data_IF_243035508736
#
_entry.id   IF_243035508736
#
_cell.length_a   1.000
_cell.length_b   1.000
_cell.length_c   1.000
_cell.angle_alpha   90.00
_cell.angle_beta   90.00
_cell.angle_gamma   90.00
#
_symmetry.space_group_name_H-M   'P 1'
#
loop_
_entity.id
_entity.type
_entity.pdbx_description
1 polymer ?
#
# COMPACT_ATOMS: atom_id res chain seq x y z
N UNK A 1 -36.04 15.46 65.07
CA UNK A 1 -35.06 14.36 64.27
C UNK A 1 -34.65 14.72 62.80
N UNK A 2 -33.58 15.30 62.61
CA UNK A 2 -33.21 15.56 61.64
C UNK A 2 -32.24 15.15 60.83
N UNK A 3 -32.70 14.82 59.53
CA UNK A 3 -31.90 13.74 58.78
C UNK A 3 -31.03 15.19 57.62
N UNK A 4 -29.53 14.96 57.98
CA UNK A 4 -28.80 15.23 57.14
C UNK A 4 -28.49 14.31 55.96
N UNK A 5 -29.03 14.96 54.66
CA UNK A 5 -28.50 14.48 53.00
C UNK A 5 -27.15 15.05 52.79
N UNK A 6 -26.03 13.96 52.80
CA UNK A 6 -24.84 14.74 51.96
C UNK A 6 -24.78 14.10 50.98
N UNK A 7 -25.55 15.24 50.25
CA UNK A 7 -24.95 15.46 48.47
C UNK A 7 -23.42 15.31 48.22
N UNK A 8 -23.35 13.91 47.64
CA UNK A 8 -21.98 13.82 47.10
C UNK A 8 -21.87 14.68 45.97
N UNK A 9 -20.53 15.55 45.51
CA UNK A 9 -20.56 16.58 44.60
C UNK A 9 -19.77 15.50 43.73
N UNK A 10 -20.50 14.81 42.49
CA UNK A 10 -19.95 14.48 41.39
C UNK A 10 -19.08 15.17 40.60
N UNK A 11 -17.59 15.38 40.52
CA UNK A 11 -16.67 16.25 39.65
C UNK A 11 -17.07 15.85 37.97
N UNK A 12 -17.69 16.87 37.84
CA UNK A 12 -17.47 17.32 36.21
C UNK A 12 -16.12 17.89 36.37
N UNK A 13 -15.55 16.59 35.26
CA UNK A 13 -14.51 16.71 35.02
C UNK A 13 -14.41 17.42 33.76
N UNK A 14 -14.37 18.70 33.51
CA UNK A 14 -14.02 19.79 32.38
C UNK A 14 -13.81 19.77 31.42
N UNK A 15 -14.57 20.03 30.21
CA UNK A 15 -14.34 19.82 28.59
C UNK A 15 -13.17 20.25 27.94
N UNK A 16 -12.07 19.68 27.88
CA UNK A 16 -10.71 20.16 27.12
C UNK A 16 -11.16 20.82 25.96
N UNK A 17 -11.14 22.51 26.11
CA UNK A 17 -10.88 23.03 25.18
C UNK A 17 -10.61 22.37 23.32
N UNK A 18 -11.81 22.41 23.01
CA UNK A 18 -11.89 21.90 21.17
C UNK A 18 -11.00 23.10 20.58
N UNK A 19 -9.66 22.86 20.17
CA UNK A 19 -8.30 23.44 19.38
C UNK A 19 -9.32 23.64 17.85
N UNK A 20 -9.45 24.84 17.78
CA UNK A 20 -9.96 25.29 16.67
C UNK A 20 -8.91 24.32 15.61
N UNK A 21 -9.65 24.08 14.44
CA UNK A 21 -8.92 23.54 13.50
C UNK A 21 -8.43 24.61 12.40
N UNK A 22 -7.78 25.16 12.05
CA UNK A 22 -7.34 26.60 11.18
C UNK A 22 -6.97 25.54 9.66
N UNK A 23 -8.39 25.50 8.76
CA UNK A 23 -8.56 25.10 7.83
C UNK A 23 -7.24 25.67 6.73
N UNK A 24 -6.50 24.84 6.23
CA UNK A 24 -5.38 25.82 5.82
C UNK A 24 -5.77 25.13 4.15
N UNK A 25 -6.51 26.25 3.72
CA UNK A 25 -7.06 25.58 1.90
C UNK A 25 -5.80 26.19 1.49
N UNK A 26 -5.23 25.01 0.97
CA UNK A 26 -4.27 24.64 -0.27
C UNK A 26 -4.62 25.48 -1.30
N UNK A 27 -3.98 26.54 -1.57
CA UNK A 27 -4.48 27.06 -2.95
C UNK A 27 -3.69 25.92 -3.90
N UNK A 28 -4.13 25.28 -4.72
CA UNK A 28 -3.38 24.45 -5.47
C UNK A 28 -3.14 25.50 -6.68
N UNK A 29 -2.46 26.38 -6.91
CA UNK A 29 -1.65 26.94 -7.86
C UNK A 29 -1.64 26.29 -9.27
N UNK A 30 -2.61 25.87 -10.32
CA UNK A 30 -2.63 25.18 -11.25
C UNK A 30 -1.51 26.11 -12.37
N UNK A 31 -0.02 25.81 -12.20
CA UNK A 31 0.73 25.80 -13.46
C UNK A 31 0.56 24.64 -14.21
N UNK A 32 -0.50 25.52 -14.74
CA UNK A 32 -0.55 24.67 -16.70
C UNK A 32 0.72 25.08 -17.32
N UNK A 33 1.64 24.11 -17.16
CA UNK A 33 3.30 23.83 -17.90
C UNK A 33 2.90 23.12 -19.24
N UNK A 34 2.81 24.26 -20.44
CA UNK A 34 2.28 23.92 -21.62
C UNK A 34 3.87 23.30 -22.30
N UNK A 35 4.70 22.40 -21.15
CA UNK A 35 5.39 21.36 -21.97
C UNK A 35 5.06 19.57 -21.53
N UNK A 36 4.06 19.50 -21.13
CA UNK A 36 3.70 17.83 -20.97
C UNK A 36 3.22 16.95 -21.91
N UNK A 37 2.92 17.49 -23.36
CA UNK A 37 2.46 16.96 -24.36
C UNK A 37 3.50 16.98 -25.58
N UNK A 38 4.82 16.92 -25.17
CA UNK A 38 5.85 16.76 -26.81
C UNK A 38 6.93 15.63 -26.41
N UNK A 39 6.28 14.59 -25.35
CA UNK A 39 6.76 13.44 -25.36
C UNK A 39 6.01 12.06 -25.17
N UNK A 40 5.07 12.48 -25.49
CA UNK A 40 4.19 11.13 -25.54
C UNK A 40 3.19 10.67 -27.21
N UNK A 41 3.66 11.56 -27.67
CA UNK A 41 3.24 11.43 -29.42
C UNK A 41 4.42 10.53 -30.39
N UNK A 42 5.71 9.84 -29.64
CA UNK A 42 6.15 8.86 -30.94
C UNK A 42 6.01 7.38 -30.30
N UNK A 43 5.22 6.93 -29.29
CA UNK A 43 4.60 5.07 -29.52
C UNK A 43 3.77 5.22 -30.11
N UNK A 44 2.81 6.13 -31.15
CA UNK A 44 1.44 5.56 -31.79
C UNK A 44 1.95 5.80 -33.50
N UNK A 45 2.98 5.62 -33.71
CA UNK A 45 3.62 5.53 -35.36
C UNK A 45 3.76 4.45 -35.50
N UNK A 46 4.09 3.21 -35.24
CA UNK A 46 5.15 1.90 -35.08
C UNK A 46 4.03 0.88 -35.39
N UNK A 47 2.70 0.79 -35.41
CA UNK A 47 1.53 0.05 -35.25
C UNK A 47 1.45 -0.18 -36.79
N UNK A 48 1.72 0.36 -37.73
CA UNK A 48 0.77 0.65 -38.93
C UNK A 48 2.24 -0.21 -39.80
N UNK A 49 3.63 -0.01 -39.45
CA UNK A 49 4.52 -0.72 -40.70
C UNK A 49 4.95 -2.19 -39.84
N UNK A 50 4.15 -3.11 -39.10
CA UNK A 50 4.45 -4.17 -38.25
C UNK A 50 3.56 -5.08 -39.27
N UNK A 51 2.50 -5.09 -40.04
CA UNK A 51 1.24 -5.56 -40.93
C UNK A 51 2.09 -6.44 -42.21
N UNK A 52 3.03 -5.50 -42.92
CA UNK A 52 3.33 -6.34 -43.95
C UNK A 52 4.92 -6.91 -43.85
N UNK A 53 4.85 -7.43 -43.28
CA UNK A 53 6.12 -9.26 -42.85
C UNK A 53 5.83 -9.98 -42.61
N UNK A 54 4.31 -10.83 -42.83
CA UNK A 54 3.98 -11.95 -42.12
C UNK A 54 3.87 -12.93 -43.25
N UNK A 55 5.21 -13.59 -43.56
CA UNK A 55 4.92 -14.95 -44.27
C UNK A 55 6.45 -15.85 -43.99
N UNK A 56 7.49 -15.54 -43.45
CA UNK A 56 8.33 -16.67 -43.33
C UNK A 56 9.69 -16.40 -42.53
N UNK A 57 9.17 -15.74 -41.14
CA UNK A 57 10.06 -15.36 -40.02
C UNK A 57 9.51 -15.92 -39.01
N UNK A 58 8.41 -16.62 -38.75
CA UNK A 58 7.32 -16.83 -38.06
C UNK A 58 7.53 -18.13 -36.95
N UNK A 59 8.18 -18.80 -37.31
CA UNK A 59 8.51 -20.15 -36.69
C UNK A 59 9.56 -19.72 -35.23
N UNK A 60 10.27 -18.95 -35.50
CA UNK A 60 11.71 -18.88 -34.74
C UNK A 60 11.15 -17.76 -33.56
N UNK A 61 10.16 -16.58 -34.01
CA UNK A 61 9.86 -15.90 -32.71
C UNK A 61 8.59 -16.44 -32.42
N UNK A 62 7.55 -17.07 -33.02
CA UNK A 62 6.43 -17.70 -32.26
C UNK A 62 7.31 -18.72 -31.49
N UNK A 63 8.04 -19.78 -31.38
CA UNK A 63 8.84 -20.81 -30.97
C UNK A 63 9.53 -19.96 -29.34
N UNK A 64 10.12 -18.63 -29.19
CA UNK A 64 10.50 -18.08 -28.65
C UNK A 64 9.40 -17.69 -27.53
N UNK A 65 8.28 -17.36 -28.18
CA UNK A 65 7.01 -16.67 -27.33
C UNK A 65 6.55 -17.98 -26.98
N UNK A 66 6.57 -18.83 -26.94
CA UNK A 66 5.73 -20.41 -26.68
C UNK A 66 6.50 -20.63 -25.44
N UNK A 67 7.96 -20.19 -25.66
CA UNK A 67 9.04 -21.04 -24.25
C UNK A 67 8.83 -19.98 -23.30
N UNK A 68 8.38 -18.66 -23.60
CA UNK A 68 8.18 -17.84 -22.37
C UNK A 68 6.64 -17.70 -21.73
N UNK A 69 5.53 -18.55 -22.33
CA UNK A 69 4.47 -18.72 -22.08
C UNK A 69 4.21 -19.60 -21.30
N UNK A 70 4.77 -20.88 -21.51
CA UNK A 70 5.12 -21.93 -20.89
C UNK A 70 5.77 -21.56 -19.40
N UNK A 71 7.17 -20.54 -19.84
CA UNK A 71 7.30 -20.59 -18.70
C UNK A 71 6.84 -19.92 -17.45
N UNK A 72 5.79 -18.75 -17.96
CA UNK A 72 5.06 -18.33 -17.09
C UNK A 72 3.72 -19.10 -16.66
N UNK A 73 3.19 -19.96 -17.21
CA UNK A 73 2.10 -20.92 -16.64
C UNK A 73 2.89 -21.76 -15.98
N UNK A 74 3.91 -22.21 -15.70
CA UNK A 74 4.79 -23.13 -14.98
C UNK A 74 5.34 -22.37 -13.49
N UNK A 75 5.74 -21.06 -13.93
CA UNK A 75 5.61 -20.35 -12.70
C UNK A 75 4.93 -19.49 -11.96
N UNK A 76 3.50 -19.40 -12.31
CA UNK A 76 2.44 -18.51 -11.97
C UNK A 76 2.48 -18.40 -10.48
N UNK A 77 2.15 -19.49 -10.24
CA UNK A 77 1.87 -19.83 -8.52
C UNK A 77 2.87 -19.32 -7.99
N UNK A 78 4.27 -19.24 -7.89
CA UNK A 78 5.35 -19.26 -7.23
C UNK A 78 5.48 -17.31 -7.73
N UNK A 79 5.68 -16.66 -8.43
CA UNK A 79 5.55 -15.17 -9.14
C UNK A 79 4.24 -14.88 -8.57
N UNK A 80 2.89 -15.57 -7.87
CA UNK A 80 1.84 -14.57 -7.42
C UNK A 80 2.34 -14.85 -5.62
N UNK A 81 2.69 -15.71 -5.55
CA UNK A 81 3.23 -15.69 -4.35
C UNK A 81 4.05 -14.40 -3.89
N UNK A 82 5.24 -14.65 -4.39
CA UNK A 82 6.32 -13.00 -4.24
C UNK A 82 5.68 -12.30 -4.64
N UNK A 83 4.80 -11.70 -5.07
CA UNK A 83 4.04 -10.76 -5.75
C UNK A 83 3.38 -10.08 -4.80
N UNK A 84 2.67 -11.39 -4.03
CA UNK A 84 2.17 -11.02 -3.03
C UNK A 84 2.63 -10.69 -1.34
N UNK A 85 3.28 -11.35 -1.15
CA UNK A 85 4.72 -11.37 -0.21
C UNK A 85 5.07 -10.04 0.00
N UNK A 86 5.78 -9.49 -1.69
CA UNK A 86 6.58 -8.04 -1.74
C UNK A 86 5.11 -7.00 -1.47
N UNK A 87 4.10 -7.75 -2.00
CA UNK A 87 2.99 -6.54 -1.33
C UNK A 87 2.91 -6.30 0.01
N UNK A 88 3.15 -7.13 0.85
CA UNK A 88 2.54 -7.35 2.36
C UNK A 88 3.52 -6.71 3.06
N UNK A 89 5.21 -7.04 2.29
CA UNK A 89 5.96 -6.24 2.85
C UNK A 89 6.28 -5.30 3.12
N UNK A 90 6.19 -4.57 1.67
CA UNK A 90 6.28 -2.88 1.60
C UNK A 90 4.89 -2.05 1.93
N UNK A 91 3.71 -2.70 2.29
CA UNK A 91 2.93 -1.96 2.61
C UNK A 91 2.65 -1.81 3.87
N UNK A 92 2.76 -3.26 4.95
CA UNK A 92 2.17 -3.31 6.29
C UNK A 92 3.69 -3.69 7.17
N UNK A 93 5.05 -3.24 6.58
CA UNK A 93 6.25 -3.15 7.62
C UNK A 93 6.30 -2.15 8.59
N UNK A 94 6.02 -0.92 8.08
CA UNK A 94 6.19 0.32 8.56
C UNK A 94 4.64 0.67 9.78
N UNK A 95 3.44 -0.03 9.25
CA UNK A 95 2.68 -0.36 10.36
C UNK A 95 2.70 -0.98 11.51
N UNK A 96 3.81 -2.32 11.04
CA UNK A 96 4.35 -3.20 12.31
C UNK A 96 4.97 -2.57 13.04
N UNK A 97 5.70 -2.13 12.39
CA UNK A 97 6.88 -1.64 12.91
C UNK A 97 6.65 -0.75 13.82
N UNK A 98 5.66 0.35 13.60
CA UNK A 98 5.33 1.28 14.82
C UNK A 98 4.64 0.47 15.70
N UNK A 99 3.89 -0.18 15.38
CA UNK A 99 2.96 -1.25 16.47
C UNK A 99 3.71 -1.91 17.59
N UNK A 100 4.93 -2.42 16.83
CA UNK A 100 6.12 -3.60 17.86
C UNK A 100 6.52 -2.57 19.30
N UNK A 101 6.79 -1.28 18.68
CA UNK A 101 7.12 -0.57 20.20
C UNK A 101 5.82 -0.41 21.16
N UNK A 102 4.67 -0.28 20.91
CA UNK A 102 3.66 -0.54 22.15
C UNK A 102 3.35 -1.68 22.42
N UNK A 103 3.87 -2.72 21.60
CA UNK A 103 3.76 -4.61 21.91
C UNK A 103 4.73 -4.90 22.71
N UNK A 104 5.75 -4.55 23.03
CA UNK A 104 7.03 -4.47 23.58
C UNK A 104 6.79 -4.58 24.63
N UNK A 105 5.96 -3.12 25.39
CA UNK A 105 6.18 -2.78 26.51
C UNK A 105 4.96 -3.48 27.36
N UNK A 106 4.08 -4.29 26.50
CA UNK A 106 3.24 -5.72 27.21
C UNK A 106 4.24 -6.74 27.54
N UNK A 107 3.31 -7.33 29.19
CA UNK A 107 3.42 -8.19 29.89
C UNK A 107 2.65 -9.60 28.78
N UNK A 108 1.46 -9.33 28.85
CA UNK A 108 0.85 -10.37 28.26
C UNK A 108 0.36 -9.71 26.39
N UNK A 109 0.84 -10.82 25.69
CA UNK A 109 0.65 -10.50 24.39
C UNK A 109 -0.52 -11.60 23.29
N UNK A 110 -1.64 -11.31 22.63
CA UNK A 110 -2.21 -11.73 22.06
C UNK A 110 -1.75 -12.47 21.26
N UNK A 111 -2.61 -13.37 20.49
CA UNK A 111 -2.07 -14.44 19.44
C UNK A 111 -1.93 -13.10 18.62
N UNK A 112 -2.54 -12.36 18.02
CA UNK A 112 -2.23 -11.56 17.03
C UNK A 112 -1.40 -10.48 17.17
N UNK A 113 -0.86 -10.40 18.15
CA UNK A 113 0.48 -9.28 18.71
C UNK A 113 1.53 -10.01 18.50
N UNK A 114 1.57 -11.72 18.65
CA UNK A 114 2.57 -12.69 18.49
C UNK A 114 2.91 -12.84 17.13
N UNK A 115 1.74 -12.95 16.55
CA UNK A 115 1.63 -13.22 14.55
C UNK A 115 2.47 -11.79 14.13
N UNK A 116 2.60 -10.60 14.70
CA UNK A 116 3.20 -9.53 14.17
C UNK A 116 4.21 -9.57 14.74
N UNK A 117 5.13 -9.49 15.47
CA UNK A 117 6.30 -9.70 15.91
C UNK A 117 7.12 -11.20 15.09
N UNK A 118 6.30 -11.95 14.68
CA UNK A 118 7.23 -13.39 13.99
C UNK A 118 6.82 -12.97 12.64
N UNK A 119 6.14 -11.93 12.35
CA UNK A 119 6.20 -11.60 10.71
C UNK A 119 7.15 -10.55 10.69
N UNK A 120 7.38 -10.00 11.19
CA UNK A 120 8.47 -8.73 11.44
C UNK A 120 9.62 -9.46 11.78
N UNK A 121 10.02 -10.30 12.48
CA UNK A 121 10.99 -11.43 12.79
C UNK A 121 11.63 -12.15 11.50
N UNK A 122 10.69 -12.33 10.49
CA UNK A 122 10.59 -13.07 9.22
C UNK A 122 10.79 -12.04 7.72
N UNK A 123 10.82 -11.00 8.29
CA UNK A 123 10.47 -9.98 6.95
C UNK A 123 11.29 -8.33 7.58
N UNK A 124 11.85 -8.51 8.18
CA UNK A 124 13.24 -7.22 8.53
C UNK A 124 13.89 -6.86 7.67
#
# INVERSE_FOLDING_TARGET
MAFALANVAVNKVTAISAGERQKRTVVISSVLGKSHLRRRGFLLSVSLALSVSSSSQNDSKTALMQKYLKKSEENKAKNDKERLQGYYKRNYKDYFEFIEGSIKAKTELSESEKGILDWLQSNK
#
